data_IF_486444709234
#
_entry.id   IF_486444709234
#
_cell.length_a   1.000
_cell.length_b   1.000
_cell.length_c   1.000
_cell.angle_alpha   90.00
_cell.angle_beta   90.00
_cell.angle_gamma   90.00
#
_symmetry.space_group_name_H-M   'P 1'
#
loop_
_entity.id
_entity.type
_entity.pdbx_description
1 polymer ?
#
# COMPACT_ATOMS: atom_id res chain seq x y z
N UNK A 1 -5.23 20.40 -0.75
CA UNK A 1 -5.74 19.90 -1.35
C UNK A 1 -5.49 18.21 -0.64
N UNK A 2 -6.86 17.74 -0.36
CA UNK A 2 -6.80 16.38 0.23
C UNK A 2 -5.71 15.26 -1.04
N UNK A 3 -5.29 13.89 -0.06
CA UNK A 3 -5.28 12.79 -1.38
C UNK A 3 -6.04 12.47 -2.02
N UNK A 4 -7.18 12.15 -1.84
CA UNK A 4 -8.41 11.98 -3.00
C UNK A 4 -8.37 12.66 -4.05
N UNK A 5 -8.03 14.08 -4.18
CA UNK A 5 -7.95 15.15 -4.96
C UNK A 5 -6.68 15.12 -5.64
N UNK A 6 -5.70 14.89 -5.35
CA UNK A 6 -4.58 14.38 -5.96
C UNK A 6 -4.89 13.51 -6.87
N UNK A 7 -5.16 12.53 -6.05
CA UNK A 7 -5.67 10.79 -7.26
C UNK A 7 -6.59 11.43 -8.28
N UNK A 8 -7.55 12.08 -8.39
CA UNK A 8 -8.94 11.83 -9.39
C UNK A 8 -7.98 13.22 -10.19
N UNK A 9 -7.06 14.08 -9.65
CA UNK A 9 -6.63 14.78 -10.58
C UNK A 9 -5.29 14.13 -11.93
N UNK A 10 -4.73 13.01 -10.97
CA UNK A 10 -4.31 12.36 -11.68
C UNK A 10 -4.97 11.57 -12.94
N UNK A 11 -5.73 11.20 -12.21
CA UNK A 11 -6.94 9.87 -12.84
C UNK A 11 -7.25 10.50 -14.37
N UNK A 12 -7.73 11.35 -14.16
CA UNK A 12 -8.70 12.72 -14.89
C UNK A 12 -7.21 12.92 -16.03
N UNK A 13 -5.75 12.95 -15.58
CA UNK A 13 -4.71 13.17 -16.79
C UNK A 13 -4.41 12.05 -17.22
N UNK A 14 -4.36 11.01 -16.65
CA UNK A 14 -4.07 9.29 -17.09
C UNK A 14 -4.87 8.96 -17.91
N UNK A 15 -6.30 9.26 -17.90
CA UNK A 15 -7.38 9.09 -18.84
C UNK A 15 -7.23 9.96 -19.94
N UNK A 16 -6.99 10.80 -20.14
CA UNK A 16 -6.99 12.16 -21.16
C UNK A 16 -5.94 11.92 -21.92
N UNK A 17 -4.85 11.03 -21.57
CA UNK A 17 -3.82 10.62 -22.07
C UNK A 17 -2.25 11.59 -22.37
N UNK A 18 -2.41 12.45 -20.95
CA UNK A 18 -1.24 13.70 -20.48
C UNK A 18 0.16 12.55 -20.34
N UNK A 19 1.06 13.71 -20.98
CA UNK A 19 2.01 13.03 -20.56
C UNK A 19 2.79 13.23 -18.62
N UNK A 20 3.55 12.30 -18.11
CA UNK A 20 4.53 11.41 -18.97
C UNK A 20 3.85 10.04 -19.15
N UNK A 21 2.67 9.81 -19.25
CA UNK A 21 2.34 8.49 -19.23
C UNK A 21 1.58 8.05 -20.69
N UNK A 22 1.26 8.95 -21.20
CA UNK A 22 0.46 8.59 -22.39
C UNK A 22 -0.13 7.91 -22.79
N UNK A 23 -1.36 7.21 -21.54
CA UNK A 23 -1.67 6.13 -21.52
C UNK A 23 -3.23 5.93 -23.04
N UNK A 24 -3.00 5.09 -23.99
CA UNK A 24 -3.95 4.48 -24.75
C UNK A 24 -5.28 4.69 -23.95
N UNK A 25 -6.28 5.08 -25.22
CA UNK A 25 -7.57 5.00 -24.50
C UNK A 25 -8.01 3.44 -24.25
N UNK A 26 -7.66 2.34 -25.09
CA UNK A 26 -7.96 1.05 -24.96
C UNK A 26 -7.71 0.11 -23.46
N UNK A 27 -7.02 0.94 -22.76
CA UNK A 27 -5.98 0.47 -21.51
C UNK A 27 -7.41 0.21 -20.73
N UNK A 28 -7.97 1.75 -20.37
CA UNK A 28 -8.77 2.06 -19.54
C UNK A 28 -9.84 1.00 -19.05
N UNK A 29 -10.80 0.24 -19.96
CA UNK A 29 -11.65 -0.31 -19.90
C UNK A 29 -11.40 -1.61 -19.04
N UNK A 30 -9.78 -1.98 -19.76
CA UNK A 30 -9.23 -3.48 -19.17
C UNK A 30 -9.31 -3.84 -17.47
N UNK A 31 -8.29 -2.24 -17.44
CA UNK A 31 -8.23 -1.67 -15.75
C UNK A 31 -9.53 -1.52 -14.87
N UNK A 32 -10.66 -0.87 -15.44
CA UNK A 32 -11.66 -0.89 -14.65
C UNK A 32 -12.45 -2.23 -14.84
N UNK A 33 -12.44 -3.27 -15.84
CA UNK A 33 -13.07 -4.09 -15.55
C UNK A 33 -12.11 -4.92 -14.64
N UNK A 34 -11.04 -5.31 -14.35
CA UNK A 34 -10.25 -5.66 -12.84
C UNK A 34 -10.92 -5.23 -11.85
N UNK A 35 -10.85 -4.08 -11.76
CA UNK A 35 -10.88 -3.27 -10.58
C UNK A 35 -12.52 -4.05 -10.21
N UNK A 36 -13.54 -3.61 -11.15
CA UNK A 36 -14.76 -4.36 -10.74
C UNK A 36 -14.84 -5.49 -10.32
N UNK A 37 -14.59 -6.20 -11.21
CA UNK A 37 -14.15 -7.74 -10.91
C UNK A 37 -13.79 -8.42 -9.34
N UNK A 38 -13.10 -7.37 -9.29
CA UNK A 38 -11.90 -7.67 -7.39
C UNK A 38 -12.83 -7.16 -6.75
N UNK A 39 -13.59 -5.74 -6.79
CA UNK A 39 -14.65 -5.52 -6.12
C UNK A 39 -15.82 -6.69 -5.66
N UNK A 40 -16.11 -6.99 -7.06
CA UNK A 40 -17.05 -7.96 -7.09
C UNK A 40 -16.96 -9.23 -6.17
N UNK A 41 -16.02 -9.80 -6.37
CA UNK A 41 -15.18 -11.31 -5.75
C UNK A 41 -15.38 -11.11 -3.99
N UNK A 42 -15.31 -9.90 -3.51
CA UNK A 42 -15.68 -9.89 -1.92
C UNK A 42 -14.39 -9.97 -1.36
N UNK A 43 -12.94 -10.12 -1.98
CA UNK A 43 -12.20 -10.64 -1.02
C UNK A 43 -11.78 -9.86 -0.57
N UNK A 44 -12.11 -8.12 -0.36
CA UNK A 44 -11.68 -7.36 0.48
C UNK A 44 -12.33 -7.42 1.87
N UNK A 45 -13.65 -8.26 1.73
CA UNK A 45 -14.69 -8.56 3.38
C UNK A 45 -13.48 -9.25 4.25
N UNK A 46 -12.38 -10.25 3.61
CA UNK A 46 -12.28 -11.23 4.00
C UNK A 46 -10.56 -10.94 4.78
N UNK A 47 -10.43 -9.11 4.64
CA UNK A 47 -9.01 -8.58 4.79
C UNK A 47 -9.62 -8.54 6.45
N UNK A 48 -8.34 -8.23 7.45
CA UNK A 48 -8.23 -7.84 8.86
C UNK A 48 -8.72 -6.55 8.86
N UNK A 49 -9.61 -6.48 9.86
CA UNK A 49 -10.55 -5.18 10.73
C UNK A 49 -10.28 -4.95 11.79
N UNK A 50 -10.80 -3.66 11.69
CA UNK A 50 -10.63 -3.05 13.25
C UNK A 50 -11.26 -3.83 14.40
N UNK A 51 -10.44 -4.32 15.52
CA UNK A 51 -10.90 -5.19 16.39
C UNK A 51 -10.10 -6.73 16.09
N UNK A 52 -9.84 -6.64 15.54
CA UNK A 52 -8.96 -8.18 15.08
C UNK A 52 -7.58 -7.90 15.67
N UNK A 53 -7.03 -9.09 15.78
CA UNK A 53 -5.67 -9.15 15.89
C UNK A 53 -4.66 -9.10 14.70
N UNK A 54 -3.96 -8.16 15.03
CA UNK A 54 -2.80 -8.16 13.27
C UNK A 54 -2.09 -9.12 13.27
N UNK A 55 -1.72 -10.07 12.46
CA UNK A 55 -0.43 -10.96 12.29
C UNK A 55 0.52 -10.26 12.61
N UNK A 56 1.76 -11.26 12.97
CA UNK A 56 2.72 -10.48 13.41
C UNK A 56 3.76 -10.67 12.33
N UNK A 57 4.74 -9.88 11.87
CA UNK A 57 5.86 -9.98 10.63
C UNK A 57 7.05 -9.46 11.00
N UNK A 58 8.16 -10.62 10.42
CA UNK A 58 9.59 -9.70 10.57
C UNK A 58 9.92 -9.83 9.09
N UNK A 59 10.16 -8.59 8.55
CA UNK A 59 10.34 -8.26 7.66
C UNK A 59 12.14 -7.81 6.97
N UNK A 60 12.57 -7.89 6.26
CA UNK A 60 13.59 -6.68 5.68
C UNK A 60 12.99 -5.18 5.16
N UNK A 61 13.86 -4.26 5.35
CA UNK A 61 13.49 -2.92 5.30
C UNK A 61 14.72 -3.03 3.64
N UNK A 62 14.78 -1.97 3.25
CA UNK A 62 15.24 -1.44 1.74
C UNK A 62 16.57 -1.77 2.03
N UNK A 63 17.66 -1.56 2.72
CA UNK A 63 18.72 -1.80 3.27
C UNK A 63 19.04 -2.82 3.42
N UNK A 64 18.07 -3.70 4.23
CA UNK A 64 18.41 -5.27 4.42
C UNK A 64 18.73 -5.31 6.13
N UNK A 65 17.83 -4.31 6.63
CA UNK A 65 17.76 -4.91 8.08
C UNK A 65 16.51 -5.02 8.22
N UNK A 66 16.39 -6.13 9.56
CA UNK A 66 15.14 -6.80 9.92
C UNK A 66 14.31 -5.66 10.49
N UNK A 67 13.35 -5.30 10.39
CA UNK A 67 12.09 -4.88 10.92
C UNK A 67 11.10 -5.88 11.52
N UNK A 68 10.99 -5.68 12.80
CA UNK A 68 9.75 -6.50 13.36
C UNK A 68 8.51 -6.00 13.93
N UNK A 69 7.57 -5.96 13.63
CA UNK A 69 6.25 -5.85 13.88
C UNK A 69 6.28 -5.55 15.65
N UNK A 70 6.65 -6.76 16.43
CA UNK A 70 6.42 -6.41 17.82
C UNK A 70 7.37 -5.74 18.49
N UNK A 71 8.75 -5.31 17.65
CA UNK A 71 9.84 -4.59 18.65
C UNK A 71 9.02 -3.06 18.13
N UNK A 72 8.21 -2.90 17.17
CA UNK A 72 7.59 -1.77 16.78
C UNK A 72 6.94 -1.26 17.65
N UNK A 73 6.28 -2.65 18.00
CA UNK A 73 4.65 -2.15 18.89
C UNK A 73 5.29 -2.17 20.18
N UNK A 74 6.02 -2.06 20.86
CA UNK A 74 6.79 -2.30 21.79
C UNK A 74 6.97 -0.75 22.52
N UNK A 75 7.24 0.12 21.51
CA UNK A 75 7.72 1.32 20.93
C UNK A 75 6.59 2.35 20.83
N UNK A 76 5.44 1.74 20.31
CA UNK A 76 4.15 2.56 20.29
C UNK A 76 3.55 1.81 19.50
N UNK A 77 2.56 2.65 19.18
CA UNK A 77 0.95 2.51 17.63
C UNK A 77 2.00 2.12 16.71
N UNK A 78 1.12 1.29 15.68
CA UNK A 78 2.59 1.36 14.16
C UNK A 78 0.99 1.55 12.93
N UNK A 79 1.57 2.46 12.56
CA UNK A 79 0.92 2.51 11.33
C UNK A 79 1.38 1.55 10.24
N UNK A 80 0.88 0.39 9.33
CA UNK A 80 1.00 -0.11 8.25
C UNK A 80 0.34 0.45 6.84
N UNK A 81 0.96 0.77 6.18
CA UNK A 81 0.67 0.66 4.77
C UNK A 81 0.96 -0.54 4.03
N UNK A 82 0.16 -1.25 3.04
CA UNK A 82 0.55 -2.08 1.88
C UNK A 82 -0.21 -1.41 1.00
N UNK A 83 1.09 -1.54 -0.58
CA UNK A 83 1.44 -0.73 -2.01
C UNK A 83 1.74 -1.77 -2.92
N UNK A 84 1.00 -1.36 -3.77
CA UNK A 84 1.48 -2.41 -4.99
C UNK A 84 2.80 -2.42 -6.04
N UNK A 85 3.28 -1.46 -5.38
CA UNK A 85 4.87 -1.39 -6.03
C UNK A 85 5.16 0.20 -6.40
N UNK A 86 6.63 0.94 -6.55
CA UNK A 86 7.11 1.78 -7.06
C UNK A 86 6.87 2.31 -8.41
N UNK A 87 6.69 1.25 -9.43
CA UNK A 87 5.82 1.41 -10.83
C UNK A 87 4.55 1.95 -10.73
N UNK A 88 3.45 2.57 -9.78
CA UNK A 88 2.15 2.20 -9.66
C UNK A 88 2.51 3.96 -8.79
N UNK A 89 1.79 4.71 -9.84
CA UNK A 89 1.43 6.07 -9.38
C UNK A 89 0.71 6.47 -8.68
N UNK A 90 -0.35 6.05 -8.33
CA UNK A 90 -1.09 6.16 -6.92
C UNK A 90 -1.12 5.58 -6.02
N UNK A 91 0.11 4.78 -5.93
CA UNK A 91 0.96 4.10 -4.81
C UNK A 91 2.05 5.42 -4.13
N UNK A 92 2.46 5.90 -4.97
CA UNK A 92 3.13 7.15 -5.18
C UNK A 92 2.74 7.95 -4.35
N UNK A 93 1.94 8.79 -4.88
CA UNK A 93 1.19 9.68 -4.15
C UNK A 93 0.57 9.31 -2.81
N UNK A 94 -0.08 8.10 -2.77
CA UNK A 94 -0.46 7.78 -1.62
C UNK A 94 1.26 7.60 -0.08
N UNK A 95 2.18 7.29 -0.69
CA UNK A 95 3.48 7.32 -0.04
C UNK A 95 3.99 8.48 0.02
N UNK A 96 4.05 10.08 -0.81
CA UNK A 96 3.93 11.53 -0.35
C UNK A 96 2.81 11.68 0.63
N UNK A 97 1.77 11.68 0.43
CA UNK A 97 0.76 12.11 1.34
C UNK A 97 0.79 11.62 2.90
N UNK A 98 1.99 10.57 2.90
CA UNK A 98 1.94 9.62 4.48
C UNK A 98 3.48 10.27 4.70
N UNK A 99 3.83 10.77 4.03
CA UNK A 99 4.97 11.39 4.07
C UNK A 99 5.04 13.06 4.55
N UNK A 100 4.26 13.67 3.96
CA UNK A 100 3.65 14.68 4.36
C UNK A 100 3.25 14.83 5.91
N UNK A 101 2.49 13.62 6.32
CA UNK A 101 2.01 13.28 7.46
C UNK A 101 2.48 12.57 8.74
N UNK A 102 3.96 12.30 8.05
CA UNK A 102 4.83 11.85 8.89
C UNK A 102 5.18 12.14 10.38
N UNK A 103 5.66 13.68 10.41
CA UNK A 103 5.94 14.59 11.34
C UNK A 103 4.59 14.44 12.60
N UNK A 104 3.48 14.59 12.42
CA UNK A 104 2.42 14.39 13.31
C UNK A 104 1.94 13.09 14.13
N UNK A 105 2.42 12.00 12.74
CA UNK A 105 2.14 10.46 13.52
C UNK A 105 3.21 10.27 14.25
N UNK A 106 4.67 10.96 14.52
CA UNK A 106 5.30 10.54 15.27
C UNK A 106 5.55 11.47 16.49
N UNK A 107 4.95 12.89 16.03
CA UNK A 107 4.52 13.47 17.52
C UNK A 107 3.64 12.50 18.19
N UNK A 108 2.79 12.09 17.51
CA UNK A 108 1.63 10.99 18.14
C UNK A 108 2.42 9.27 18.94
N UNK A 109 3.70 9.72 18.73
CA UNK A 109 4.42 8.56 19.29
C UNK A 109 4.21 7.16 18.30
N UNK A 110 3.83 7.68 16.98
CA UNK A 110 3.48 6.49 15.85
C UNK A 110 4.71 5.77 15.10
N UNK A 111 4.79 4.24 15.29
CA UNK A 111 5.92 4.32 14.20
C UNK A 111 4.94 3.84 12.57
N UNK A 112 5.94 3.77 11.66
CA UNK A 112 5.25 3.80 9.98
C UNK A 112 6.18 2.67 9.56
N UNK A 113 5.08 1.49 8.40
CA UNK A 113 6.12 1.18 8.02
C UNK A 113 4.99 0.93 6.36
N UNK A 114 5.89 0.74 5.34
CA UNK A 114 5.71 0.19 4.09
C UNK A 114 5.66 -0.91 3.35
N UNK A 115 4.77 -1.23 3.02
CA UNK A 115 5.23 -3.12 2.57
C UNK A 115 4.35 -3.50 1.50
N UNK A 116 5.15 -4.18 0.32
CA UNK A 116 5.35 -4.36 -0.50
C UNK A 116 5.71 -5.46 -1.15
N UNK A 117 5.13 -6.60 -2.30
CA UNK A 117 6.17 -8.08 -2.59
C UNK A 117 7.40 -7.18 -3.01
N UNK A 118 7.78 -6.24 -3.61
CA UNK A 118 8.67 -5.55 -4.07
C UNK A 118 10.36 -5.89 -3.35
N UNK A 119 11.21 -6.29 -4.57
CA UNK A 119 12.57 -6.49 -3.61
C UNK A 119 13.22 -5.20 -3.24
N UNK A 120 14.39 -5.42 -2.73
CA UNK A 120 15.06 -4.20 -1.82
C UNK A 120 15.50 -3.31 -3.12
N UNK A 121 16.06 -3.69 -3.98
CA UNK A 121 16.62 -2.75 -4.80
C UNK A 121 15.40 -1.27 -5.27
N UNK A 122 14.18 -2.22 -5.78
CA UNK A 122 12.63 -1.16 -5.92
C UNK A 122 11.93 -0.29 -4.76
N UNK A 123 12.42 -0.79 -3.35
CA UNK A 123 12.39 -0.70 -2.19
C UNK A 123 12.91 0.71 -1.83
N UNK A 124 14.29 0.45 -2.12
CA UNK A 124 15.02 1.57 -2.09
C UNK A 124 14.69 2.82 -3.09
N UNK A 125 14.43 2.38 -4.19
CA UNK A 125 13.72 3.37 -5.25
C UNK A 125 12.60 3.74 -4.38
N UNK A 126 11.61 3.38 -4.35
CA UNK A 126 10.40 4.03 -3.47
C UNK A 126 11.02 5.13 -2.39
N UNK A 127 11.98 4.36 -1.56
CA UNK A 127 12.33 5.40 -0.87
C UNK A 127 12.83 6.76 -1.49
N UNK A 128 13.70 6.26 -2.34
CA UNK A 128 14.49 7.99 -3.22
C UNK A 128 13.50 8.72 -3.97
N UNK A 129 12.61 8.36 -4.63
CA UNK A 129 11.95 8.44 -5.03
C UNK A 129 10.58 9.59 -4.71
N UNK A 130 10.48 9.22 -3.39
CA UNK A 130 9.21 9.79 -2.87
C UNK A 130 9.90 10.41 -1.69
N UNK A 131 10.86 10.26 -1.35
CA UNK A 131 11.68 10.99 -0.09
C UNK A 131 11.07 10.67 1.19
N UNK A 132 10.62 9.44 1.28
CA UNK A 132 10.27 8.68 2.66
C UNK A 132 11.31 8.43 3.74
N UNK A 133 10.62 9.01 4.52
CA UNK A 133 11.37 9.35 6.09
C UNK A 133 11.04 8.09 6.83
N UNK A 134 10.66 6.73 6.36
CA UNK A 134 9.99 5.67 7.30
C UNK A 134 10.43 4.23 6.32
N UNK A 135 10.64 3.42 6.69
CA UNK A 135 11.00 2.03 6.37
C UNK A 135 9.62 1.73 5.48
N UNK A 136 10.81 0.85 4.15
CA UNK A 136 9.94 -0.30 3.52
C UNK A 136 10.26 -0.93 3.38
N UNK A 137 9.39 -1.93 3.80
CA UNK A 137 9.89 -3.28 4.08
C UNK A 137 9.43 -4.20 2.35
N UNK A 138 10.06 -5.55 1.99
CA UNK A 138 9.87 -6.62 1.15
C UNK A 138 9.21 -7.09 1.91
N UNK A 139 7.72 -7.70 1.55
CA UNK A 139 6.71 -8.89 1.46
C UNK A 139 7.19 -10.03 0.65
N UNK A 140 8.77 -10.69 0.84
CA UNK A 140 9.09 -11.87 -0.01
C UNK A 140 7.62 -12.55 -0.49
N UNK A 141 6.91 -13.23 -1.85
CA UNK A 141 6.43 -13.82 -1.92
C UNK A 141 4.65 -13.49 -1.75
N UNK A 142 4.27 -11.76 -1.20
CA UNK A 142 3.75 -11.33 -0.43
C UNK A 142 2.83 -12.28 0.67
N UNK A 143 3.42 -13.14 1.22
CA UNK A 143 3.15 -13.85 2.50
C UNK A 143 2.48 -12.95 3.17
N UNK A 144 3.17 -11.53 3.74
CA UNK A 144 2.59 -10.94 4.94
C UNK A 144 1.05 -9.81 4.26
N UNK A 145 1.07 -9.84 3.08
CA UNK A 145 -0.02 -9.17 2.60
C UNK A 145 -1.10 -10.96 2.73
N UNK A 146 -0.99 -11.84 2.56
CA UNK A 146 -1.87 -12.48 2.38
C UNK A 146 -2.01 -13.02 3.60
N UNK A 147 -1.42 -13.52 5.03
CA UNK A 147 -2.16 -13.50 5.69
C UNK A 147 -2.76 -12.38 6.44
N UNK A 148 -2.85 -10.47 5.87
CA UNK A 148 -3.80 -9.70 5.77
C UNK A 148 -5.10 -10.04 5.53
N UNK A 149 -5.03 -10.77 4.53
CA UNK A 149 -6.09 -11.27 3.37
C UNK A 149 -6.19 -10.16 2.45
N UNK A 150 -4.97 -9.62 2.20
CA UNK A 150 -5.03 -8.58 1.08
C UNK A 150 -4.23 -9.26 -0.52
N UNK A 151 -3.96 -10.32 -0.74
CA UNK A 151 -2.86 -10.55 -1.81
C UNK A 151 -4.27 -11.33 -2.87
N UNK A 152 -4.15 -10.90 -4.24
CA UNK A 152 -4.88 -11.46 -5.22
C UNK A 152 -4.47 -11.37 -6.21
N UNK A 153 -5.07 -12.64 -7.03
CA UNK A 153 -4.07 -12.98 -8.05
C UNK A 153 -4.60 -11.82 -9.72
N UNK A 154 -3.64 -11.51 -10.33
CA UNK A 154 -4.30 -10.63 -11.43
C UNK A 154 -4.62 -11.81 -12.55
N UNK A 155 -6.27 -10.73 -13.15
CA UNK A 155 -6.46 -12.21 -14.34
C UNK A 155 -5.64 -11.84 -15.42
N UNK A 156 -5.78 -12.93 -16.05
CA UNK A 156 -4.85 -13.07 -17.67
C UNK A 156 -4.47 -12.23 -18.60
N UNK A 157 -6.12 -11.47 -19.04
CA UNK A 157 -6.14 -9.99 -19.52
C UNK A 157 -4.98 -8.81 -18.92
N UNK A 158 -5.09 -8.89 -17.92
CA UNK A 158 -4.81 -8.01 -16.98
C UNK A 158 -2.76 -7.90 -17.05
N UNK A 159 -2.43 -9.13 -16.86
CA UNK A 159 -1.01 -9.47 -17.06
C UNK A 159 -0.17 -9.26 -18.12
N UNK A 160 -1.34 -9.44 -19.67
CA UNK A 160 -1.27 -9.43 -20.84
C UNK A 160 -1.30 -7.55 -21.23
N UNK A 161 -2.11 -7.20 -20.34
CA UNK A 161 -2.09 -5.62 -20.30
C UNK A 161 -0.64 -4.97 -19.99
N UNK A 162 -0.36 -5.59 -18.84
CA UNK A 162 0.77 -5.23 -17.75
C UNK A 162 2.19 -5.54 -18.90
N UNK A 163 2.22 -6.60 -18.79
CA UNK A 163 3.42 -6.77 -20.08
C UNK A 163 3.41 -6.02 -21.27
N UNK A 164 2.33 -5.33 -21.98
CA UNK A 164 2.28 -4.37 -22.91
C UNK A 164 2.68 -2.88 -22.59
N UNK A 165 1.77 -2.33 -21.22
CA UNK A 165 2.75 -1.32 -20.44
C UNK A 165 4.28 -1.71 -19.76
N UNK A 166 5.12 -2.44 -20.08
CA UNK A 166 6.45 -2.57 -19.48
C UNK A 166 6.59 -2.80 -17.95
N UNK A 167 5.32 -2.70 -17.30
CA UNK A 167 5.29 -3.22 -15.71
C UNK A 167 5.35 -4.64 -15.98
N UNK A 168 6.16 -5.46 -15.40
CA UNK A 168 7.16 -6.46 -15.43
C UNK A 168 7.15 -7.23 -14.03
N UNK A 169 5.77 -7.50 -13.58
CA UNK A 169 6.03 -7.46 -12.03
C UNK A 169 6.40 -8.75 -11.07
N UNK A 170 6.77 -9.85 -12.17
CA UNK A 170 7.81 -10.80 -11.80
C UNK A 170 9.44 -9.95 -11.46
N UNK A 171 10.00 -9.26 -12.69
CA UNK A 171 11.07 -8.26 -12.34
C UNK A 171 11.54 -7.44 -11.32
N UNK A 172 10.14 -7.20 -10.94
CA UNK A 172 9.24 -6.12 -9.62
C UNK A 172 9.88 -6.70 -8.05
N UNK A 173 9.24 -7.91 -8.57
CA UNK A 173 8.87 -8.37 -7.07
C UNK A 173 9.85 -10.06 -6.78
N UNK A 174 10.91 -10.09 -8.07
CA UNK A 174 11.12 -11.85 -7.53
C UNK A 174 10.31 -12.94 -8.15
N UNK A 175 9.09 -12.47 -8.04
CA UNK A 175 8.18 -13.77 -8.22
C UNK A 175 7.29 -13.98 -9.10
N UNK A 176 7.25 -14.66 -9.60
CA UNK A 176 6.64 -15.18 -11.05
C UNK A 176 4.93 -15.47 -10.62
N UNK A 177 4.41 -14.89 -9.81
CA UNK A 177 2.80 -15.33 -9.38
C UNK A 177 2.06 -14.18 -9.48
N UNK A 178 2.45 -13.14 -10.58
CA UNK A 178 1.38 -12.34 -10.75
C UNK A 178 0.46 -11.68 -10.02
N UNK A 179 0.98 -11.77 -8.42
CA UNK A 179 0.02 -11.34 -7.66
C UNK A 179 0.42 -9.71 -6.79
N UNK A 180 -0.70 -9.38 -6.56
CA UNK A 180 -0.99 -7.51 -5.66
C UNK A 180 -1.23 -7.72 -4.42
N UNK A 181 -0.77 -7.03 -3.70
CA UNK A 181 -2.05 -6.71 -2.32
C UNK A 181 -2.65 -5.80 -2.42
N UNK A 182 -3.93 -5.92 -2.66
CA UNK A 182 -5.27 -4.74 -1.97
C UNK A 182 -4.62 -3.79 -1.16
N UNK A 183 -4.61 -2.43 -2.01
CA UNK A 183 -3.83 -1.51 -0.77
C UNK A 183 -5.04 -1.21 0.08
N UNK A 184 -4.40 -1.27 1.36
CA UNK A 184 -4.37 -1.41 2.69
C UNK A 184 -3.40 -0.34 3.48
N UNK A 185 -4.62 0.19 4.52
CA UNK A 185 -3.74 1.01 5.70
C UNK A 185 -4.47 0.45 6.83
N UNK A 186 -3.62 0.69 7.98
CA UNK A 186 -3.91 -0.12 9.35
C UNK A 186 -2.86 1.26 10.45
N UNK A 187 -3.66 0.81 11.41
CA UNK A 187 -3.66 1.92 13.03
C UNK A 187 -3.39 0.36 13.35
N UNK A 188 -2.14 -0.24 14.39
CA UNK A 188 -2.04 -1.34 15.11
C UNK A 188 -1.72 -0.66 16.68
N UNK A 189 -2.62 -0.77 17.72
CA UNK A 189 -2.13 -0.60 18.87
C UNK A 189 -1.24 -1.72 19.54
N UNK A 190 -0.40 -1.16 20.52
CA UNK A 190 0.77 -1.74 21.50
C UNK A 190 0.36 -3.09 21.58
N UNK A 191 -0.91 -3.73 21.87
CA UNK A 191 -1.79 -4.78 22.83
C UNK A 191 -1.63 -5.75 20.93
N UNK A 192 -0.82 -5.19 20.06
CA UNK A 192 -1.14 -6.13 18.32
C UNK A 192 -3.03 -5.80 17.58
N UNK A 193 -4.05 -5.20 18.56
CA UNK A 193 -5.65 -5.15 17.87
C UNK A 193 -5.40 -3.89 16.82
N UNK A 194 -6.05 -4.08 16.07
CA UNK A 194 -6.33 -3.16 14.84
C UNK A 194 -7.40 -2.01 14.70
N UNK A 195 -6.75 -1.10 15.14
CA UNK A 195 -7.53 0.08 15.81
C UNK A 195 -8.31 0.86 14.84
N UNK A 196 -7.64 0.72 13.46
CA UNK A 196 -8.33 1.50 12.37
C UNK A 196 -7.80 0.38 11.33
N UNK A 197 -8.05 0.56 9.87
CA UNK A 197 -8.24 -0.88 8.96
C UNK A 197 -9.22 -0.06 7.73
N UNK A 198 -8.39 0.87 6.70
CA UNK A 198 -9.32 0.82 5.20
C UNK A 198 -8.11 -0.18 4.49
N UNK A 199 -9.09 -0.32 3.39
CA UNK A 199 -8.74 -1.87 2.36
C UNK A 199 -9.36 -1.72 0.57
N UNK A 200 -9.15 -1.27 0.23
CA UNK A 200 -9.72 -0.79 -1.13
C UNK A 200 -9.28 -1.25 -2.16
N UNK A 201 -10.34 -2.23 -2.99
CA UNK A 201 -10.26 -2.85 -4.22
C UNK A 201 -9.75 -1.92 -5.24
N UNK A 202 -10.36 -0.88 -4.89
CA UNK A 202 -10.02 0.32 -6.13
C UNK A 202 -8.49 0.75 -5.67
N UNK A 203 -7.44 0.76 -6.69
CA UNK A 203 -6.22 1.63 -6.15
C UNK A 203 -6.27 2.76 -6.48
N UNK A 204 -7.59 3.68 -7.24
CA UNK A 204 -7.28 4.86 -7.31
C UNK A 204 -8.10 6.06 -6.08
N UNK A 205 -9.26 4.72 -4.95
CA UNK A 205 -9.09 5.77 -4.14
C UNK A 205 -8.30 5.27 -2.76
N UNK A 206 -8.18 6.39 -1.66
CA UNK A 206 -7.42 6.49 -0.75
C UNK A 206 -7.91 7.53 0.50
N UNK A 207 -8.51 6.79 1.33
CA UNK A 207 -8.21 8.12 2.29
C UNK A 207 -7.17 8.86 2.93
N UNK A 208 -7.19 10.11 3.36
CA UNK A 208 -6.54 10.94 4.02
C UNK A 208 -5.39 10.53 4.79
N UNK A 209 -4.18 10.60 5.08
CA UNK A 209 -3.77 9.96 6.12
C UNK A 209 -3.99 10.82 7.88
N UNK A 210 -4.15 11.85 7.56
CA UNK A 210 -4.88 12.41 8.91
C UNK A 210 -6.20 11.88 9.19
N UNK A 211 -6.63 11.01 8.68
CA UNK A 211 -7.99 10.50 9.27
C UNK A 211 -7.66 9.54 10.38
N UNK A 212 -6.24 9.14 10.15
CA UNK A 212 -5.54 8.15 11.18
C UNK A 212 -5.28 9.17 12.54
N UNK A 213 -5.05 9.85 12.63
CA UNK A 213 -4.84 10.84 13.66
C UNK A 213 -5.41 10.73 14.91
N UNK A 214 -6.47 10.64 14.72
CA UNK A 214 -7.64 10.66 16.30
C UNK A 214 -7.71 9.63 16.44
N UNK A 215 -7.69 8.53 15.59
CA UNK A 215 -7.40 6.96 16.53
C UNK A 215 -6.01 6.66 17.28
N UNK A 216 -4.78 7.25 16.25
CA UNK A 216 -3.81 6.79 17.06
C UNK A 216 -3.70 8.08 18.62
N UNK A 217 -4.47 9.49 17.90
CA UNK A 217 -4.26 10.01 19.51
C UNK A 217 -5.47 9.47 20.77
N UNK A 218 -6.21 8.73 20.88
CA UNK A 218 -6.60 8.01 21.70
C UNK A 218 -6.19 6.40 21.91
N UNK A 219 -5.41 6.22 21.09
CA UNK A 219 -4.87 4.71 21.76
C UNK A 219 -3.84 5.34 22.47
N UNK A 220 -3.17 6.47 22.23
CA UNK A 220 -2.19 6.69 23.24
C UNK A 220 -2.12 7.71 24.61
N UNK A 221 -3.13 7.89 24.71
CA UNK A 221 -3.98 8.15 25.92
C UNK A 221 -4.87 7.30 26.73
N UNK A 222 -5.09 6.33 26.22
CA UNK A 222 -5.05 4.89 26.98
C UNK A 222 -4.56 4.15 27.88
#
# INVERSE_FOLDING_TARGET
MSLQDKLDAFKADFKAGKPPYNAPPDIHPIMERATAELIASGQAARAIKAGDLAPTFRLKDQDGNDVSSAELLAKGPLVVTFYRGVWCPYCNLELQALNEALPALRELGANVVAISPQTAVNSRKSVRTNELGFPVLSDVNGETGAAFGLRFALPDYLVDLYKKLKNDLPAFNNDPSWTLPMPARYVIGQNGIVLYSEVNPDYTHRPDPSEMLPVIEKATHA
#
